data_IF_458778802476
#
_entry.id   IF_458778802476
#
_cell.length_a   1.000
_cell.length_b   1.000
_cell.length_c   1.000
_cell.angle_alpha   90.00
_cell.angle_beta   90.00
_cell.angle_gamma   90.00
#
_symmetry.space_group_name_H-M   'P 1'
#
loop_
_entity.id
_entity.type
_entity.pdbx_description
1 polymer ?
#
# COMPACT_ATOMS: atom_id res chain seq x y z
N UNK A 1 -23.46 11.69 -2.64
CA UNK A 1 -22.29 13.05 -2.63
C UNK A 1 -21.20 11.85 -3.00
N UNK A 2 -20.70 10.52 -2.48
CA UNK A 2 -19.69 9.77 -2.31
C UNK A 2 -19.04 10.02 -4.11
N UNK A 3 -19.68 9.64 -5.15
CA UNK A 3 -19.17 9.96 -6.46
C UNK A 3 -18.62 11.44 -6.70
N UNK A 4 -19.20 12.62 -6.13
CA UNK A 4 -19.26 14.03 -6.50
C UNK A 4 -17.93 14.36 -5.74
N UNK A 5 -17.89 13.73 -5.07
CA UNK A 5 -16.13 13.97 -3.97
C UNK A 5 -14.98 13.23 -4.60
N UNK A 6 -15.41 12.26 -5.52
CA UNK A 6 -14.26 11.18 -6.04
C UNK A 6 -14.11 12.18 -7.45
N UNK A 7 -14.92 12.75 -8.18
CA UNK A 7 -14.64 13.45 -9.46
C UNK A 7 -13.95 14.79 -9.49
N UNK A 8 -14.04 15.11 -8.03
CA UNK A 8 -13.15 16.37 -7.60
C UNK A 8 -11.83 15.74 -7.19
N UNK A 9 -11.33 14.35 -6.48
CA UNK A 9 -10.46 14.13 -6.02
C UNK A 9 -9.33 13.78 -7.26
N UNK A 10 -10.56 12.62 -8.07
CA UNK A 10 -9.42 12.32 -9.02
C UNK A 10 -8.35 12.83 -9.58
N UNK A 11 -8.52 13.82 -10.25
CA UNK A 11 -7.69 15.03 -10.87
C UNK A 11 -6.19 15.61 -9.90
N UNK A 12 -6.03 15.14 -8.80
CA UNK A 12 -5.12 15.43 -8.29
C UNK A 12 -4.36 14.18 -7.50
N UNK A 13 -5.11 12.94 -7.97
CA UNK A 13 -3.89 12.12 -7.27
C UNK A 13 -2.44 11.59 -7.80
N UNK A 14 -2.79 12.27 -9.38
CA UNK A 14 -1.70 11.86 -9.86
C UNK A 14 -0.16 12.72 -8.88
N UNK A 15 -0.56 14.30 -8.37
CA UNK A 15 0.35 14.83 -8.06
C UNK A 15 0.64 14.27 -6.59
N UNK A 16 -0.32 13.77 -5.57
CA UNK A 16 -0.09 13.36 -4.30
C UNK A 16 0.31 12.18 -3.41
N UNK A 17 0.06 10.91 -4.89
CA UNK A 17 0.36 9.96 -4.44
C UNK A 17 1.69 9.39 -5.13
N UNK A 18 2.39 8.90 -4.13
CA UNK A 18 3.78 8.21 -5.01
C UNK A 18 3.52 7.18 -6.82
N UNK A 19 4.89 7.04 -7.21
CA UNK A 19 4.75 6.50 -8.67
C UNK A 19 4.38 4.97 -8.47
N UNK A 20 5.17 4.84 -7.43
CA UNK A 20 4.75 2.93 -7.43
C UNK A 20 3.81 2.77 -6.89
N UNK A 21 2.36 3.56 -7.11
CA UNK A 21 1.12 3.41 -7.04
C UNK A 21 0.29 3.27 -7.63
N UNK A 22 0.06 2.18 -8.69
CA UNK A 22 -1.03 2.28 -9.87
C UNK A 22 -2.78 2.15 -9.86
N UNK A 23 -2.69 1.76 -8.65
CA UNK A 23 -4.10 1.47 -8.94
C UNK A 23 -4.62 2.58 -8.52
N UNK A 24 -6.00 3.16 -9.30
CA UNK A 24 -7.57 3.76 -9.09
C UNK A 24 -6.75 5.47 -9.31
N UNK A 25 -5.11 5.58 -10.15
CA UNK A 25 -4.63 6.98 -10.26
C UNK A 25 -5.28 7.12 -12.21
N UNK A 26 -5.61 8.36 -12.45
CA UNK A 26 -5.94 8.49 -13.60
C UNK A 26 -4.28 8.20 -14.74
N UNK A 27 -4.11 7.36 -15.58
CA UNK A 27 -3.30 7.66 -16.29
C UNK A 27 -2.15 6.46 -16.12
N UNK A 28 -2.14 6.06 -14.82
CA UNK A 28 -1.05 4.48 -14.85
C UNK A 28 -2.06 3.30 -14.68
N UNK A 29 -1.34 2.17 -15.75
CA UNK A 29 -1.70 0.78 -15.59
C UNK A 29 -1.43 -0.19 -14.75
N UNK A 30 -1.83 -1.04 -14.55
CA UNK A 30 -1.45 -2.20 -13.80
C UNK A 30 -0.25 -3.05 -14.75
N UNK A 31 -0.55 -2.79 -16.11
CA UNK A 31 0.65 -3.48 -17.03
C UNK A 31 1.94 -2.74 -16.38
N UNK A 32 2.56 -1.58 -16.37
CA UNK A 32 3.48 -0.45 -16.23
C UNK A 32 4.24 -1.24 -14.91
N UNK A 33 3.95 -1.35 -13.94
CA UNK A 33 3.89 -1.98 -12.99
C UNK A 33 4.01 -3.81 -12.61
N UNK A 34 3.44 -4.63 -13.36
CA UNK A 34 3.73 -5.62 -14.37
C UNK A 34 5.29 -5.70 -14.64
N UNK A 35 5.27 -4.90 -15.89
CA UNK A 35 6.46 -5.06 -16.74
C UNK A 35 7.80 -5.14 -15.53
N UNK A 36 7.75 -3.70 -14.85
CA UNK A 36 8.77 -3.79 -13.92
C UNK A 36 8.95 -4.71 -12.74
N UNK A 37 8.11 -5.19 -12.74
CA UNK A 37 7.78 -6.12 -11.43
C UNK A 37 8.70 -7.32 -12.45
N UNK A 38 8.48 -7.87 -13.61
CA UNK A 38 9.30 -9.05 -14.32
C UNK A 38 10.61 -8.39 -14.32
N UNK A 39 10.44 -7.32 -14.77
CA UNK A 39 12.11 -7.12 -14.94
C UNK A 39 13.16 -6.97 -13.70
N UNK A 40 12.59 -6.64 -12.95
CA UNK A 40 13.02 -6.74 -11.33
C UNK A 40 13.54 -8.17 -10.87
N UNK A 41 12.10 -9.46 -11.03
CA UNK A 41 12.44 -10.79 -11.03
C UNK A 41 13.22 -11.21 -12.29
N UNK A 42 13.10 -11.01 -12.73
CA UNK A 42 14.46 -11.40 -14.12
C UNK A 42 15.78 -11.36 -13.59
N UNK A 43 16.29 -9.58 -13.28
CA UNK A 43 17.75 -9.24 -12.84
C UNK A 43 17.53 -10.18 -11.56
N UNK A 44 16.76 -10.23 -10.81
CA UNK A 44 17.02 -11.15 -9.15
C UNK A 44 17.44 -12.75 -9.32
N UNK A 45 16.51 -13.10 -10.40
CA UNK A 45 16.99 -14.50 -10.95
C UNK A 45 18.52 -14.90 -11.88
N UNK A 46 18.73 -13.84 -12.30
CA UNK A 46 20.26 -13.65 -13.73
C UNK A 46 21.30 -13.49 -12.23
N UNK A 47 21.30 -13.08 -11.43
CA UNK A 47 22.09 -12.43 -10.34
C UNK A 47 23.03 -14.16 -10.37
N UNK A 48 24.50 -13.78 -10.30
CA UNK A 48 25.34 -14.51 -9.82
C UNK A 48 26.30 -14.72 -8.57
N UNK A 49 26.44 -13.54 -8.15
CA UNK A 49 26.68 -13.16 -7.47
C UNK A 49 26.40 -12.74 -5.83
N UNK A 50 26.55 -14.15 -5.35
CA UNK A 50 25.90 -13.50 -3.69
C UNK A 50 25.79 -13.01 -3.29
N UNK A 51 27.15 -11.64 -2.94
CA UNK A 51 27.13 -10.98 -2.28
C UNK A 51 26.10 -8.98 -3.15
N UNK A 52 25.48 -9.36 -4.09
CA UNK A 52 24.50 -9.11 -4.94
C UNK A 52 23.24 -9.48 -5.05
N UNK A 53 23.39 -10.24 -4.47
CA UNK A 53 22.05 -10.96 -4.48
C UNK A 53 20.49 -10.16 -3.37
N UNK A 54 19.46 -9.87 -4.22
CA UNK A 54 18.48 -9.74 -3.86
C UNK A 54 17.04 -10.43 -4.17
N UNK A 55 16.14 -10.19 -2.90
CA UNK A 55 14.56 -10.67 -2.80
C UNK A 55 13.55 -10.24 -3.21
N UNK A 56 12.65 -10.40 -3.82
CA UNK A 56 11.47 -10.10 -3.76
C UNK A 56 10.32 -10.74 -2.92
N UNK A 57 9.58 -9.79 -2.12
CA UNK A 57 8.41 -9.84 -1.02
C UNK A 57 7.48 -9.63 -1.92
N UNK A 58 6.26 -10.81 -1.78
CA UNK A 58 4.73 -10.33 -1.86
C UNK A 58 4.03 -10.40 -0.95
N UNK A 59 4.18 -9.18 -0.17
CA UNK A 59 2.34 -9.06 0.70
C UNK A 59 1.12 -9.72 0.55
N UNK A 60 0.50 -9.84 1.56
CA UNK A 60 -0.76 -9.67 1.23
C UNK A 60 -1.03 -9.29 3.03
N UNK A 61 -2.25 -8.27 2.23
CA UNK A 61 -2.79 -7.16 3.71
C UNK A 61 -4.23 -8.33 4.14
N UNK A 62 -4.42 -8.52 5.81
CA UNK A 62 -5.61 -9.26 6.09
C UNK A 62 -6.87 -8.40 5.97
N UNK A 63 -7.88 -8.54 5.04
CA UNK A 63 -9.35 -7.49 5.12
C UNK A 63 -8.51 -6.11 4.91
N UNK A 64 -7.72 -5.81 4.27
CA UNK A 64 -6.77 -4.51 4.06
C UNK A 64 -8.33 -3.14 4.52
N UNK A 65 -9.36 -3.20 3.26
CA UNK A 65 -10.69 -1.93 3.70
C UNK A 65 -11.24 -2.05 5.17
N UNK A 66 -11.53 -3.08 5.28
CA UNK A 66 -11.89 -3.22 6.75
C UNK A 66 -11.15 -2.82 7.88
N UNK A 67 -9.94 -2.91 7.84
CA UNK A 67 -9.07 -2.40 8.97
C UNK A 67 -8.39 -0.61 9.22
N UNK A 68 -8.55 0.27 7.54
CA UNK A 68 -8.20 1.51 7.84
C UNK A 68 -8.60 2.01 9.14
N UNK A 69 -7.90 2.42 9.77
CA UNK A 69 -7.91 3.35 10.69
C UNK A 69 -8.39 4.92 10.61
N UNK A 70 -9.01 4.98 11.01
CA UNK A 70 -9.88 6.43 10.37
C UNK A 70 -9.12 7.82 11.50
N UNK A 71 -8.30 7.91 12.20
CA UNK A 71 -7.71 8.54 12.74
C UNK A 71 -6.38 8.94 12.07
N UNK A 72 -6.04 7.88 11.42
CA UNK A 72 -4.64 7.87 10.18
C UNK A 72 -5.14 8.50 9.26
N UNK A 73 -6.53 7.68 8.53
CA UNK A 73 -6.90 8.56 7.50
C UNK A 73 -6.94 9.76 7.34
N UNK A 74 -7.35 10.44 8.45
CA UNK A 74 -7.63 11.79 8.87
C UNK A 74 -6.32 12.72 9.09
N UNK A 75 -5.51 11.57 9.34
CA UNK A 75 -3.75 12.72 9.14
C UNK A 75 -3.23 12.78 8.63
N UNK A 76 -3.24 11.63 7.34
CA UNK A 76 -3.15 11.40 6.23
C UNK A 76 -3.05 12.74 5.24
N UNK A 77 -4.96 13.30 5.23
CA UNK A 77 -5.20 14.05 4.55
C UNK A 77 -4.86 15.42 4.85
N UNK A 78 -5.05 15.87 6.20
CA UNK A 78 -4.58 17.00 6.77
C UNK A 78 -2.54 17.27 6.24
N UNK A 79 -1.63 16.22 6.02
CA UNK A 79 -0.36 16.08 5.80
C UNK A 79 -0.26 16.39 4.51
N UNK A 80 -1.75 15.52 3.48
CA UNK A 80 -1.42 15.72 2.09
C UNK A 80 -2.09 17.38 1.93
N UNK A 81 -2.55 18.56 2.63
CA UNK A 81 -2.84 19.93 2.35
C UNK A 81 -4.22 20.00 2.02
N UNK A 82 -5.16 18.73 2.24
CA UNK A 82 -6.53 19.24 2.16
C UNK A 82 -7.33 20.07 3.05
N UNK A 83 -8.11 20.33 2.46
CA UNK A 83 -8.42 21.78 3.55
C UNK A 83 -9.56 20.89 4.69
N UNK A 84 -9.87 21.41 5.91
CA UNK A 84 -10.34 21.04 7.31
C UNK A 84 -12.08 20.72 6.72
N UNK A 85 -12.68 21.27 5.93
CA UNK A 85 -13.78 21.59 5.51
C UNK A 85 -13.97 19.97 4.46
N UNK A 86 -13.05 19.91 3.81
CA UNK A 86 -13.21 19.00 2.59
C UNK A 86 -12.78 17.37 3.60
N UNK A 87 -11.69 17.22 4.13
CA UNK A 87 -11.45 16.55 5.22
C UNK A 87 -12.85 15.37 6.21
N UNK A 88 -13.41 16.65 7.01
CA UNK A 88 -15.29 16.94 7.58
C UNK A 88 -16.14 16.16 6.54
N UNK A 89 -16.30 16.47 5.27
CA UNK A 89 -17.21 15.55 4.44
C UNK A 89 -16.91 13.99 4.08
N UNK A 90 -15.32 13.63 3.52
CA UNK A 90 -14.59 12.30 3.39
C UNK A 90 -14.91 12.12 4.92
N UNK A 91 -14.82 12.52 6.10
CA UNK A 91 -15.08 12.04 7.43
C UNK A 91 -16.30 11.25 7.67
N UNK A 92 -17.49 12.49 7.28
CA UNK A 92 -18.69 11.96 7.31
C UNK A 92 -19.24 10.95 6.36
N UNK A 93 -18.85 11.01 5.00
CA UNK A 93 -19.03 9.39 4.65
C UNK A 93 -18.80 8.13 4.97
N UNK A 94 -17.47 8.22 5.58
CA UNK A 94 -16.77 7.12 6.05
C UNK A 94 -17.65 6.76 7.50
N UNK A 95 -17.67 7.53 8.11
CA UNK A 95 -18.26 7.15 10.20
C UNK A 95 -19.43 7.50 9.94
N UNK A 96 -20.34 7.60 9.11
CA UNK A 96 -22.16 7.87 9.22
C UNK A 96 -22.58 6.57 8.87
N UNK A 97 -21.57 5.30 8.24
CA UNK A 97 -21.62 4.62 7.80
C UNK A 97 -22.60 3.50 9.01
N UNK A 98 -23.69 2.71 8.85
CA UNK A 98 -24.12 1.90 9.62
C UNK A 98 -24.84 0.88 9.17
N UNK A 99 -24.83 -0.57 9.82
CA UNK A 99 -24.68 -1.90 9.41
C UNK A 99 -25.78 -2.81 10.25
N UNK A 100 -26.67 -3.77 9.67
CA UNK A 100 -27.38 -4.66 10.23
C UNK A 100 -27.98 -6.19 9.40
N UNK A 101 -27.81 -6.74 10.04
CA UNK A 101 -27.85 -8.01 9.55
C UNK A 101 -28.55 -8.53 9.51
N UNK A 102 -28.97 -9.59 8.79
CA UNK A 102 -30.43 -10.04 8.34
C UNK A 102 -30.24 -11.71 8.70
N UNK A 103 -31.18 -12.10 9.74
CA UNK A 103 -30.91 -13.50 10.19
C UNK A 103 -32.35 -14.21 9.57
N UNK A 104 -32.20 -15.27 8.82
CA UNK A 104 -33.83 -15.60 8.84
C UNK A 104 -35.14 -15.12 8.20
N UNK A 105 -34.90 -13.86 7.47
CA UNK A 105 -35.55 -12.68 7.10
C UNK A 105 -35.75 -11.49 8.30
N UNK A 106 -35.56 -11.81 8.94
CA UNK A 106 -35.59 -10.57 10.53
C UNK A 106 -34.15 -9.48 10.38
N UNK A 107 -34.56 -8.32 10.47
CA UNK A 107 -33.15 -7.46 10.63
C UNK A 107 -33.01 -7.31 12.27
N UNK A 108 -31.61 -7.33 12.40
CA UNK A 108 -31.14 -7.13 13.80
C UNK A 108 -30.76 -5.91 14.06
N UNK A 109 -30.61 -5.52 15.31
CA UNK A 109 -30.10 -3.89 15.59
C UNK A 109 -29.38 -3.55 14.78
N UNK A 110 -29.25 -2.08 14.60
CA UNK A 110 -28.08 -1.66 13.81
C UNK A 110 -26.91 -1.28 14.55
N UNK A 111 -25.48 -1.80 14.10
CA UNK A 111 -24.33 -1.39 14.49
C UNK A 111 -23.74 -0.21 14.02
N UNK A 112 -22.59 0.44 14.37
CA UNK A 112 -21.44 1.44 13.75
C UNK A 112 -20.20 0.97 13.76
N UNK A 113 -19.31 0.70 12.95
CA UNK A 113 -18.13 0.35 13.02
C UNK A 113 -17.45 1.03 13.73
N UNK A 114 -16.29 1.06 13.79
CA UNK A 114 -14.80 1.60 14.78
C UNK A 114 -14.05 2.10 13.68
N UNK A 115 -14.04 1.64 12.46
CA UNK A 115 -12.91 1.33 11.45
C UNK A 115 -13.05 0.90 10.31
N UNK A 116 -12.62 0.77 9.31
CA UNK A 116 -12.52 0.38 7.45
C UNK A 116 -13.53 1.18 6.86
N UNK A 117 -13.43 0.85 5.86
CA UNK A 117 -13.82 1.67 4.45
C UNK A 117 -14.76 0.74 3.94
N UNK A 118 -16.06 1.28 3.59
CA UNK A 118 -17.50 0.42 2.88
C UNK A 118 -16.73 -0.12 1.73
N UNK A 119 -16.85 -1.13 1.20
CA UNK A 119 -17.03 -2.39 0.48
C UNK A 119 -17.72 -1.67 -0.41
N UNK A 120 -17.32 -1.25 -1.94
CA UNK A 120 -18.74 -0.88 -2.81
C UNK A 120 -18.95 0.41 -3.46
N UNK A 121 -18.38 1.33 -1.93
CA UNK A 121 -18.36 2.76 -2.41
C UNK A 121 -17.30 3.61 -3.47
N UNK A 122 -17.89 4.35 -4.17
CA UNK A 122 -16.90 5.01 -5.13
C UNK A 122 -16.10 5.32 -4.09
N UNK A 123 -15.98 5.78 -3.06
CA UNK A 123 -14.82 6.74 -2.27
C UNK A 123 -14.10 5.94 -1.70
N UNK A 124 -14.07 4.59 -1.78
CA UNK A 124 -13.36 3.87 -0.49
C UNK A 124 -12.11 3.23 -1.46
N UNK A 125 -12.01 3.24 -2.57
CA UNK A 125 -10.93 2.87 -3.32
C UNK A 125 -9.85 4.16 -3.14
N UNK A 126 -9.79 5.48 -3.32
CA UNK A 126 -9.27 6.70 -3.27
C UNK A 126 -8.49 6.66 -1.85
N UNK A 127 -9.70 7.00 -1.11
CA UNK A 127 -8.99 6.88 0.78
C UNK A 127 -8.33 5.48 1.05
N UNK A 128 -8.38 4.35 0.67
CA UNK A 128 -7.22 3.48 0.78
C UNK A 128 -5.74 3.39 -0.20
N UNK A 129 -5.93 4.37 -1.13
CA UNK A 129 -4.82 4.70 -1.38
C UNK A 129 -3.57 5.62 -0.93
N UNK A 130 -4.59 6.50 -0.10
CA UNK A 130 -3.77 7.21 0.90
C UNK A 130 -3.29 6.36 1.84
N UNK A 131 -4.23 5.58 2.11
CA UNK A 131 -3.62 4.62 3.30
C UNK A 131 -2.36 3.78 3.22
N UNK A 132 -2.34 3.11 1.53
CA UNK A 132 -1.55 2.29 1.08
C UNK A 132 -0.12 3.19 0.50
N UNK A 133 -0.62 4.47 0.83
CA UNK A 133 0.83 5.42 0.20
C UNK A 133 1.95 5.77 1.45
N UNK A 134 1.10 5.56 2.63
CA UNK A 134 1.80 5.74 3.89
C UNK A 134 3.03 4.46 4.05
N UNK A 135 2.71 3.24 3.19
CA UNK A 135 3.96 2.38 3.13
C UNK A 135 4.91 3.00 2.73
N UNK A 136 4.52 3.64 1.36
CA UNK A 136 5.39 4.05 0.24
C UNK A 136 6.30 5.06 0.93
N UNK A 137 5.78 6.15 1.87
CA UNK A 137 6.65 7.00 2.62
C UNK A 137 7.71 6.89 3.66
N UNK A 138 7.13 5.31 4.03
CA UNK A 138 8.25 4.70 5.18
C UNK A 138 9.11 4.37 4.43
N UNK A 139 9.21 3.13 3.44
CA UNK A 139 9.77 2.46 2.54
C UNK A 139 10.82 3.97 2.02
N UNK A 140 10.30 4.95 0.97
CA UNK A 140 11.35 5.86 0.91
C UNK A 140 12.02 6.53 1.68
N UNK A 141 11.67 6.95 2.86
CA UNK A 141 12.74 7.09 3.73
C UNK A 141 13.86 6.12 4.00
N UNK A 142 13.29 5.26 4.24
CA UNK A 142 15.07 3.76 4.97
C UNK A 142 15.72 4.07 3.39
N UNK A 143 14.81 3.95 2.05
CA UNK A 143 15.78 4.02 0.66
C UNK A 143 16.71 5.27 1.13
N UNK A 144 16.10 6.43 1.43
CA UNK A 144 17.23 7.73 1.27
C UNK A 144 18.51 7.70 2.37
N UNK A 145 17.32 7.11 3.88
CA UNK A 145 18.83 6.96 4.66
C UNK A 145 19.37 5.84 4.85
N UNK A 146 19.83 5.15 3.78
CA UNK A 146 20.39 3.98 3.31
C UNK A 146 20.07 2.63 4.06
N UNK A 147 19.13 2.80 4.71
CA UNK A 147 18.65 1.59 5.51
C UNK A 147 17.84 -0.15 4.37
N UNK A 148 17.66 0.31 3.57
CA UNK A 148 17.39 0.01 2.36
C UNK A 148 17.58 -0.32 0.80
N UNK A 149 18.48 -0.83 0.49
CA UNK A 149 19.28 -1.12 -0.61
C UNK A 149 18.00 -1.75 -2.14
N UNK A 150 17.37 -0.49 -2.90
CA UNK A 150 16.76 -0.79 -4.13
C UNK A 150 17.55 -1.68 -4.53
N UNK A 151 16.65 -2.57 -5.38
CA UNK A 151 17.13 -3.21 -6.95
C UNK A 151 17.35 -2.04 -7.93
N UNK A 152 18.50 -2.32 -8.56
CA UNK A 152 18.87 -1.68 -10.08
C UNK A 152 18.97 -2.67 -10.64
N UNK A 153 18.13 -2.36 -11.93
CA UNK A 153 18.21 -3.10 -12.74
C UNK A 153 19.38 -3.10 -14.21
N UNK A 154 19.54 -1.66 -13.79
CA UNK A 154 21.04 -1.28 -15.29
C UNK A 154 21.88 -0.31 -14.19
N UNK A 155 22.86 -0.04 -14.22
CA UNK A 155 23.86 1.42 -13.59
C UNK A 155 22.64 2.92 -13.69
N UNK A 156 21.82 2.81 -14.74
CA UNK A 156 21.17 4.22 -15.21
C UNK A 156 20.06 3.97 -14.74
N UNK A 157 19.63 2.64 -14.20
CA UNK A 157 18.16 2.72 -13.91
C UNK A 157 17.57 3.28 -12.45
N UNK A 158 16.42 3.76 -12.09
CA UNK A 158 16.18 4.23 -11.02
C UNK A 158 16.49 2.88 -10.05
N UNK A 159 16.38 2.96 -8.48
CA UNK A 159 16.41 2.04 -8.12
C UNK A 159 14.41 1.84 -7.22
N UNK A 160 14.15 0.39 -7.39
CA UNK A 160 13.11 0.35 -7.30
C UNK A 160 13.19 -0.80 -5.80
N UNK A 161 12.55 -0.19 -4.93
CA UNK A 161 12.22 -0.54 -3.51
C UNK A 161 10.78 -1.49 -3.14
N UNK A 162 9.80 -1.03 -3.70
CA UNK A 162 8.51 -1.63 -4.01
C UNK A 162 7.96 -0.97 -5.56
N UNK A 163 6.87 -1.76 -5.37
CA UNK A 163 5.00 -1.35 -6.44
C UNK A 163 4.45 -1.94 -5.34
N UNK A 164 2.97 -0.81 -5.87
CA UNK A 164 1.81 -0.57 -5.31
C UNK A 164 0.53 -1.05 -6.31
N UNK A 165 -0.03 -2.09 -5.98
CA UNK A 165 -1.56 -1.88 -6.66
C UNK A 165 -3.22 -2.19 -5.74
N UNK A 166 -2.94 -1.39 -5.09
CA UNK A 166 -4.38 -0.40 -3.73
C UNK A 166 -3.38 -1.89 -3.17
N UNK A 167 -4.33 -2.93 -2.68
CA UNK A 167 -3.22 -3.53 -1.48
C UNK A 167 -2.48 -4.54 -1.59
N UNK A 168 -2.39 -5.33 -2.78
CA UNK A 168 -1.48 -5.85 -3.55
C UNK A 168 -0.02 -5.14 -3.27
N UNK A 169 1.05 -5.47 -2.97
CA UNK A 169 1.93 -5.01 -2.97
C UNK A 169 3.10 -5.75 -2.79
N UNK A 170 4.44 -5.24 -3.51
CA UNK A 170 6.09 -6.10 -3.92
C UNK A 170 6.75 -5.29 -3.75
N UNK A 171 7.95 -5.87 -2.27
CA UNK A 171 8.90 -5.33 -2.11
C UNK A 171 10.14 -5.65 -2.73
N UNK A 172 11.34 -5.09 -3.01
CA UNK A 172 12.50 -5.48 -3.52
C UNK A 172 13.94 -5.00 -2.97
N UNK A 173 14.46 -5.73 -1.76
CA UNK A 173 15.81 -5.34 -1.17
C UNK A 173 16.91 -6.38 -1.29
N UNK A 174 17.74 -5.81 -0.58
CA UNK A 174 19.01 -7.36 -0.73
C UNK A 174 19.07 -8.06 0.43
N UNK A 175 18.96 -9.07 -0.54
CA UNK A 175 19.29 -10.40 0.58
C UNK A 175 20.10 -10.76 1.57
N UNK A 176 19.66 -9.71 2.51
CA UNK A 176 20.46 -9.96 3.58
C UNK A 176 20.04 -9.73 5.06
N UNK A 177 19.95 -10.46 6.50
CA UNK A 177 19.57 -10.15 7.38
C UNK A 177 19.35 -8.60 8.32
N UNK A 178 19.94 -7.91 7.99
CA UNK A 178 19.81 -6.32 8.20
C UNK A 178 19.01 -5.78 7.31
N UNK A 179 18.78 -6.21 6.30
CA UNK A 179 17.46 -5.52 5.07
C UNK A 179 16.27 -6.26 5.37
N UNK A 180 16.34 -7.30 5.59
CA UNK A 180 14.70 -8.03 6.33
C UNK A 180 14.63 -7.44 7.73
N UNK A 181 15.52 -7.19 8.47
CA UNK A 181 14.87 -6.50 9.65
C UNK A 181 14.20 -4.93 9.62
N UNK A 182 15.10 -3.73 8.67
CA UNK A 182 15.03 -2.92 8.31
C UNK A 182 13.15 -2.85 7.39
N UNK A 183 12.93 -4.14 6.59
CA UNK A 183 11.75 -3.82 5.74
C UNK A 183 10.99 -4.77 7.05
N UNK A 184 11.18 -5.79 7.93
CA UNK A 184 9.90 -6.21 9.17
C UNK A 184 9.63 -4.60 9.84
N UNK A 185 10.82 -3.97 10.69
CA UNK A 185 10.34 -2.78 11.24
C UNK A 185 9.43 -1.62 10.59
N UNK A 186 9.78 -1.57 9.27
CA UNK A 186 8.92 -0.85 8.47
C UNK A 186 7.71 -0.98 8.45
N UNK A 187 7.26 -2.49 8.30
CA UNK A 187 5.65 -3.29 8.21
C UNK A 187 5.38 -2.89 9.48
N UNK A 188 6.21 -3.19 10.79
CA UNK A 188 5.70 -3.33 11.92
C UNK A 188 5.10 -1.98 12.58
N UNK A 189 5.90 -0.77 11.47
CA UNK A 189 5.30 0.94 11.97
C UNK A 189 4.18 0.73 10.89
N UNK A 190 3.82 0.57 9.82
CA UNK A 190 2.94 0.37 8.76
C UNK A 190 1.73 0.07 9.60
N UNK A 191 1.85 -1.46 10.09
CA UNK A 191 0.77 -1.96 10.76
C UNK A 191 0.08 -1.32 11.87
N UNK A 192 0.82 -1.02 13.02
CA UNK A 192 0.47 -0.35 14.26
C UNK A 192 -0.52 1.01 13.59
N UNK A 193 0.59 1.91 13.25
CA UNK A 193 -0.15 3.00 12.53
C UNK A 193 -1.46 3.35 11.51
N UNK A 194 -1.46 2.53 10.71
CA UNK A 194 -2.76 2.37 10.39
C UNK A 194 -3.66 1.29 10.15
N UNK A 195 -3.22 0.18 11.61
CA UNK A 195 -4.50 -0.82 11.45
C UNK A 195 -4.59 -1.90 10.79
N UNK A 196 -3.48 -1.89 9.83
CA UNK A 196 -3.52 -2.96 8.46
C UNK A 196 -2.40 -4.15 9.16
N UNK A 197 -2.69 -5.07 8.79
CA UNK A 197 -2.37 -6.73 9.27
C UNK A 197 -1.64 -7.41 8.24
N UNK A 198 -0.46 -8.24 8.30
CA UNK A 198 -0.20 -9.07 7.26
C UNK A 198 -0.51 -10.44 7.65
N UNK A 199 -1.00 -11.06 6.40
CA UNK A 199 -1.46 -12.17 6.11
C UNK A 199 -0.04 -13.04 5.84
N UNK A 200 0.72 -13.41 6.68
CA UNK A 200 1.59 -14.48 6.57
C UNK A 200 1.46 -15.34 5.48
N UNK A 201 0.69 -16.41 5.56
CA UNK A 201 -0.28 -17.67 5.03
C UNK A 201 0.13 -17.04 3.51
N UNK A 202 -0.56 -15.84 3.15
CA UNK A 202 -0.75 -15.53 1.91
C UNK A 202 0.88 -14.92 1.14
N UNK A 203 1.63 -14.00 2.15
CA UNK A 203 3.32 -13.72 2.23
C UNK A 203 4.10 -14.83 1.22
N UNK A 204 4.48 -14.39 0.56
CA UNK A 204 5.84 -14.70 -0.36
C UNK A 204 6.91 -14.34 -0.30
N UNK A 205 8.36 -15.48 -0.65
CA UNK A 205 9.58 -14.33 -0.76
C UNK A 205 9.74 -15.39 -2.13
N UNK A 206 10.87 -14.49 -2.82
CA UNK A 206 11.44 -15.04 -4.13
C UNK A 206 12.49 -14.70 -3.91
N UNK A 207 13.90 -15.64 -4.16
CA UNK A 207 15.54 -15.19 -4.27
C UNK A 207 15.66 -15.90 -5.55
N UNK A 208 17.06 -15.05 -5.53
CA UNK A 208 17.83 -15.93 -6.78
C UNK A 208 18.21 -17.17 -6.54
N UNK A 209 18.94 -17.49 -7.78
CA UNK A 209 19.58 -18.95 -7.49
C UNK A 209 21.02 -18.86 -6.65
N UNK A 210 21.64 -17.54 -6.90
CA UNK A 210 22.86 -17.53 -5.80
C UNK A 210 22.71 -16.86 -4.68
N UNK A 211 21.58 -16.78 -4.10
CA UNK A 211 21.51 -16.18 -2.75
C UNK A 211 21.05 -17.01 -1.45
N UNK A 212 22.71 -16.92 -0.96
CA UNK A 212 22.75 -17.57 0.30
C UNK A 212 21.75 -17.88 1.21
N UNK A 213 21.31 -19.38 1.40
CA UNK A 213 20.28 -20.01 2.32
C UNK A 213 20.90 -19.92 3.52
#
# INVERSE_FOLDING_TARGET
ISKCLVNRLRPLLDDIISVEQSAFIPGRMITDNALVAFECLHYIKQEKDPTKSFCAYKLDLSKAYDRVDWAFLKQVMQRLGFSQRWIDWIMACVTSVRYSVKLNGTLLDSFAPSRGLRQGDPLSPFLFVFVADGLSAILKSRVQDGDIVPVKICRRAPGISHLLFADDTLLFFKASRDQAEQVKASLDLYNSSTGQSLNYDKCSMFFGEACPI
#
